data_IF_994866430793
#
_entry.id   IF_994866430793
#
_cell.length_a   1.000
_cell.length_b   1.000
_cell.length_c   1.000
_cell.angle_alpha   90.00
_cell.angle_beta   90.00
_cell.angle_gamma   90.00
#
_symmetry.space_group_name_H-M   'P 1'
#
loop_
_entity.id
_entity.type
_entity.pdbx_description
1 polymer ?
#
# COMPACT_ATOMS: atom_id res chain seq x y z
N UNK A 1 18.23 1.43 1.99
CA UNK A 1 18.44 0.19 1.50
C UNK A 1 18.89 -1.28 2.22
N UNK A 2 20.01 -0.95 2.82
CA UNK A 2 20.81 -2.04 3.62
C UNK A 2 19.86 -2.53 4.69
N UNK A 3 19.12 -1.99 5.56
CA UNK A 3 18.05 -2.69 6.19
C UNK A 3 16.61 -2.85 5.72
N UNK A 4 15.97 -2.74 4.66
CA UNK A 4 15.24 -2.90 3.71
C UNK A 4 15.65 -3.99 3.21
N UNK A 5 16.62 -4.53 2.26
CA UNK A 5 16.58 -5.89 2.39
C UNK A 5 16.74 -6.70 3.34
N UNK A 6 17.60 -6.32 4.26
CA UNK A 6 17.70 -7.80 5.68
C UNK A 6 16.26 -8.08 6.07
N UNK A 7 14.68 -6.81 6.17
CA UNK A 7 13.39 -6.90 6.43
C UNK A 7 12.98 -7.96 5.28
N UNK A 8 13.19 -7.01 3.99
CA UNK A 8 12.57 -8.29 2.96
C UNK A 8 12.63 -9.61 3.12
N UNK A 9 14.07 -9.85 3.01
CA UNK A 9 14.57 -11.38 3.41
C UNK A 9 13.89 -11.94 4.69
N UNK A 10 14.06 -11.65 5.32
CA UNK A 10 12.83 -12.20 6.78
C UNK A 10 11.63 -12.00 6.43
N UNK A 11 10.47 -11.36 5.48
CA UNK A 11 9.46 -11.67 5.13
C UNK A 11 9.79 -12.91 4.31
N UNK A 12 10.38 -12.82 2.97
CA UNK A 12 10.44 -13.96 1.95
C UNK A 12 10.58 -15.10 2.37
N UNK A 13 11.43 -15.21 3.96
CA UNK A 13 11.89 -16.56 4.17
C UNK A 13 10.19 -16.90 4.82
N UNK A 14 9.34 -16.74 5.33
CA UNK A 14 7.81 -16.85 5.67
C UNK A 14 6.79 -17.52 4.86
N UNK A 15 6.82 -18.74 5.16
CA UNK A 15 6.00 -19.75 4.23
C UNK A 15 4.54 -19.16 4.27
N UNK A 16 4.03 -19.10 3.23
CA UNK A 16 2.50 -18.62 3.37
C UNK A 16 1.35 -19.99 3.46
N UNK A 17 0.73 -19.49 4.42
CA UNK A 17 -0.49 -20.65 4.58
C UNK A 17 -1.14 -20.72 4.09
N UNK A 18 -1.48 -21.39 2.72
CA UNK A 18 -2.93 -21.61 2.32
C UNK A 18 -3.86 -22.47 2.13
N UNK A 19 -5.37 -22.21 2.23
CA UNK A 19 -6.45 -23.13 2.54
C UNK A 19 -5.81 -24.22 1.74
N UNK A 20 -6.17 -25.58 2.28
CA UNK A 20 -6.12 -26.71 2.43
C UNK A 20 -7.14 -27.16 0.86
N UNK A 21 -8.12 -26.99 1.21
CA UNK A 21 -9.48 -26.87 -0.08
C UNK A 21 -10.25 -25.70 -0.66
N UNK A 22 -10.57 -25.51 -1.63
CA UNK A 22 -11.20 -24.45 -2.19
C UNK A 22 -13.13 -25.02 -2.06
N UNK A 23 -13.19 -26.04 -1.58
CA UNK A 23 -14.34 -26.22 -1.64
C UNK A 23 -15.27 -26.02 -0.46
N UNK A 24 -14.94 -24.70 -0.21
CA UNK A 24 -16.33 -23.68 0.12
C UNK A 24 -16.93 -23.78 -1.07
N UNK A 25 -17.85 -24.28 -0.92
CA UNK A 25 -19.08 -24.25 -2.26
C UNK A 25 -19.32 -22.70 -3.37
N UNK A 26 -18.82 -21.74 -2.20
CA UNK A 26 -19.63 -20.46 -2.69
C UNK A 26 -18.40 -20.07 -3.57
N UNK A 27 -17.14 -19.86 -3.28
CA UNK A 27 -16.20 -19.88 -4.05
C UNK A 27 -16.16 -20.51 -5.30
N UNK A 28 -16.39 -21.86 -5.49
CA UNK A 28 -16.42 -22.76 -6.81
C UNK A 28 -17.37 -22.24 -7.66
N UNK A 29 -18.99 -22.10 -7.25
CA UNK A 29 -19.76 -21.08 -7.30
C UNK A 29 -19.83 -20.40 -8.54
N UNK A 30 -18.91 -19.46 -7.48
CA UNK A 30 -19.13 -17.32 -8.35
C UNK A 30 -17.79 -17.51 -9.18
N UNK A 31 -16.55 -18.64 -9.32
CA UNK A 31 -15.67 -18.80 -10.24
C UNK A 31 -15.81 -19.03 -11.51
N UNK A 32 -15.26 -18.03 -12.92
CA UNK A 32 -15.52 -18.15 -14.13
C UNK A 32 -14.08 -19.46 -14.60
N UNK A 33 -14.22 -20.29 -15.47
CA UNK A 33 -13.19 -21.31 -15.80
C UNK A 33 -11.99 -21.05 -15.89
N UNK A 34 -11.64 -19.55 -16.40
CA UNK A 34 -10.90 -18.91 -16.36
C UNK A 34 -10.16 -19.12 -14.70
N UNK A 35 -10.48 -18.24 -14.41
CA UNK A 35 -10.19 -17.93 -12.67
C UNK A 35 -9.77 -19.29 -12.17
N UNK A 36 -10.68 -20.12 -12.21
CA UNK A 36 -9.63 -22.00 -11.92
C UNK A 36 -8.96 -22.13 -12.08
N UNK A 37 -9.03 -22.07 -13.47
CA UNK A 37 -7.25 -22.35 -14.27
C UNK A 37 -6.06 -21.46 -13.66
N UNK A 38 -6.27 -20.35 -13.41
CA UNK A 38 -5.53 -19.29 -12.65
C UNK A 38 -5.24 -19.53 -11.36
N UNK A 39 -6.09 -20.02 -10.54
CA UNK A 39 -5.94 -20.45 -9.15
C UNK A 39 -5.77 -21.93 -8.58
N UNK A 40 -5.71 -23.03 -9.53
CA UNK A 40 -4.87 -23.70 -9.53
C UNK A 40 -3.21 -24.10 -9.67
N UNK A 41 -2.96 -22.99 -11.00
CA UNK A 41 -1.89 -22.47 -11.29
C UNK A 41 -0.91 -22.19 -10.00
N UNK A 42 -1.71 -20.89 -9.30
CA UNK A 42 -1.13 -20.61 -8.01
C UNK A 42 -1.08 -21.37 -7.50
N UNK A 43 -1.84 -22.26 -6.53
CA UNK A 43 -1.94 -23.51 -5.86
C UNK A 43 -0.98 -24.03 -5.50
N UNK A 44 -0.80 -25.20 -7.44
CA UNK A 44 0.03 -26.63 -7.57
C UNK A 44 1.57 -26.01 -8.31
N UNK A 45 1.26 -24.64 -8.17
CA UNK A 45 2.89 -24.25 -9.62
C UNK A 45 3.52 -23.13 -9.07
N UNK A 46 3.22 -22.42 -7.88
CA UNK A 46 3.83 -21.74 -7.18
C UNK A 46 4.50 -21.91 -5.83
N UNK A 47 5.62 -20.88 -5.60
CA UNK A 47 6.25 -21.44 -4.27
C UNK A 47 4.89 -20.93 -3.48
N UNK A 48 4.85 -21.29 -2.20
CA UNK A 48 3.97 -20.34 -1.60
C UNK A 48 4.76 -19.66 -0.19
N UNK A 49 5.33 -18.53 -0.79
CA UNK A 49 6.02 -17.58 -0.35
C UNK A 49 6.33 -16.41 -1.39
N UNK A 50 6.51 -15.32 -0.98
CA UNK A 50 6.27 -13.96 -1.76
C UNK A 50 8.20 -13.83 -1.52
N UNK A 51 8.23 -13.44 -3.06
CA UNK A 51 9.78 -12.94 -2.98
C UNK A 51 9.75 -11.49 -3.58
N UNK A 52 10.36 -10.21 -2.95
CA UNK A 52 10.37 -9.26 -3.63
C UNK A 52 11.36 -8.95 -4.90
N UNK A 53 11.14 -8.29 -5.61
CA UNK A 53 11.95 -7.55 -6.37
C UNK A 53 11.94 -5.85 -6.15
N UNK A 54 13.16 -5.49 -5.38
CA UNK A 54 13.25 -3.80 -5.15
C UNK A 54 13.55 -3.12 -6.40
N UNK A 55 13.98 -3.58 -7.42
CA UNK A 55 14.10 -2.84 -8.11
C UNK A 55 13.53 -2.59 -9.92
N UNK A 56 12.22 -3.48 -9.64
CA UNK A 56 11.46 -3.79 -10.04
C UNK A 56 10.44 -2.83 -11.03
N UNK A 57 10.37 -1.33 -10.16
CA UNK A 57 10.04 -0.51 -10.77
C UNK A 57 10.90 0.55 -10.70
N UNK A 58 11.10 2.44 -11.47
CA UNK A 58 11.06 2.96 -11.39
C UNK A 58 11.31 4.15 -10.27
N UNK A 59 9.95 3.60 -9.76
CA UNK A 59 9.50 4.44 -8.37
C UNK A 59 9.64 3.52 -7.11
N UNK A 60 10.68 2.48 -7.08
CA UNK A 60 10.69 1.58 -5.84
C UNK A 60 9.70 1.19 -5.53
N UNK A 61 8.40 0.87 -5.60
CA UNK A 61 7.10 -0.19 -5.46
C UNK A 61 7.89 -1.57 -5.88
N UNK A 62 7.49 -2.51 -4.91
CA UNK A 62 8.19 -3.73 -4.95
C UNK A 62 7.07 -4.15 -5.96
N UNK A 63 7.97 -4.78 -6.49
CA UNK A 63 6.73 -6.13 -7.41
C UNK A 63 7.52 -7.70 -6.92
N UNK A 64 6.86 -8.57 -7.46
CA UNK A 64 6.73 -9.75 -7.29
C UNK A 64 7.47 -10.55 -8.04
N UNK A 65 8.63 -11.57 -7.95
CA UNK A 65 9.43 -12.44 -8.88
C UNK A 65 8.49 -13.32 -9.36
N UNK A 66 8.84 -13.83 -10.69
CA UNK A 66 8.10 -15.13 -10.95
C UNK A 66 8.22 -16.39 -10.57
N UNK A 67 7.16 -17.15 -11.05
CA UNK A 67 7.57 -18.16 -9.70
C UNK A 67 7.16 -18.24 -8.54
N UNK A 68 7.01 -17.19 -7.79
CA UNK A 68 6.64 -16.85 -6.52
C UNK A 68 5.06 -16.38 -6.22
N UNK A 69 4.68 -16.32 -4.83
CA UNK A 69 3.37 -15.86 -5.14
C UNK A 69 3.04 -14.83 -4.97
N UNK A 70 1.64 -14.80 -6.11
CA UNK A 70 1.56 -13.16 -6.77
C UNK A 70 0.70 -12.29 -5.70
N UNK A 71 1.17 -12.04 -4.90
CA UNK A 71 0.48 -11.64 -3.55
C UNK A 71 0.09 -9.93 -4.17
N UNK A 72 1.03 -9.50 -4.88
CA UNK A 72 0.55 -8.23 -5.57
C UNK A 72 -0.46 -7.92 -6.28
N UNK A 73 -0.81 -9.04 -6.92
CA UNK A 73 -1.72 -8.79 -8.14
C UNK A 73 -2.80 -9.83 -8.08
N UNK A 74 -3.12 -10.28 -6.79
CA UNK A 74 -3.71 -11.07 -6.47
C UNK A 74 -5.22 -10.82 -6.78
N UNK A 75 -6.23 -11.46 -7.57
CA UNK A 75 -7.60 -10.88 -7.36
C UNK A 75 -7.97 -11.10 -6.06
N UNK A 76 -8.85 -9.87 -5.60
CA UNK A 76 -9.85 -10.06 -4.50
C UNK A 76 -10.46 -11.42 -4.36
N UNK A 77 -11.16 -12.00 -5.59
CA UNK A 77 -11.98 -13.22 -5.44
C UNK A 77 -11.02 -14.30 -4.78
N UNK A 78 -9.85 -14.23 -4.70
CA UNK A 78 -8.92 -15.09 -4.40
C UNK A 78 -8.47 -14.75 -2.75
N UNK A 79 -8.21 -14.06 -2.32
CA UNK A 79 -7.90 -13.30 -1.22
C UNK A 79 -7.98 -14.56 0.04
N UNK A 80 -8.91 -14.84 -0.08
CA UNK A 80 -9.32 -16.00 0.95
C UNK A 80 -9.03 -16.96 1.08
N UNK A 81 -7.75 -17.46 -0.01
CA UNK A 81 -6.92 -18.96 0.42
C UNK A 81 -5.84 -18.20 1.34
N UNK A 82 -5.24 -17.07 1.59
CA UNK A 82 -4.35 -16.55 2.46
C UNK A 82 -4.79 -16.77 3.64
N UNK A 83 -4.57 -17.58 4.45
CA UNK A 83 -4.61 -17.72 6.09
C UNK A 83 -3.79 -17.27 6.83
N UNK A 84 -3.50 -16.68 7.83
CA UNK A 84 -2.56 -16.46 8.82
C UNK A 84 -2.08 -17.60 9.25
N UNK A 85 -0.70 -17.83 9.74
CA UNK A 85 0.20 -18.84 10.28
C UNK A 85 -0.54 -18.97 12.02
N UNK A 86 -0.64 -17.66 12.31
CA UNK A 86 -1.54 -17.81 13.61
C UNK A 86 -2.82 -17.26 13.63
N UNK A 87 -3.20 -16.49 14.45
CA UNK A 87 -4.65 -16.40 14.90
C UNK A 87 -5.82 -15.54 13.40
N UNK A 88 -4.83 -14.42 13.18
CA UNK A 88 -5.41 -13.42 12.68
C UNK A 88 -4.88 -12.37 11.66
N UNK A 89 -5.29 -12.03 10.39
CA UNK A 89 -4.50 -10.77 9.85
C UNK A 89 -5.22 -9.91 10.34
N UNK A 90 -4.14 -8.69 10.53
CA UNK A 90 -3.92 -6.96 10.92
C UNK A 90 -3.61 -6.41 9.59
N UNK A 91 -4.49 -5.84 8.68
CA UNK A 91 -4.33 -4.64 7.63
C UNK A 91 -4.45 -3.47 8.38
N UNK A 92 -3.00 -2.74 7.58
CA UNK A 92 -2.54 -1.33 8.27
C UNK A 92 -3.10 -0.70 6.49
N UNK A 93 -3.21 0.32 6.29
CA UNK A 93 -3.70 0.76 4.70
C UNK A 93 -3.73 2.41 5.16
N UNK A 94 -3.19 3.06 4.59
CA UNK A 94 -3.15 4.46 4.15
C UNK A 94 -4.24 4.94 3.65
N UNK A 95 -5.08 5.65 4.22
CA UNK A 95 -6.31 6.87 3.72
C UNK A 95 -5.45 7.81 2.84
N UNK A 96 -5.52 7.37 1.28
CA UNK A 96 -5.29 8.42 0.25
C UNK A 96 -3.83 8.57 0.62
N UNK A 97 -2.71 7.55 0.44
CA UNK A 97 -1.16 7.68 0.95
C UNK A 97 -0.48 8.86 0.01
N UNK A 98 -1.20 8.82 -1.64
CA UNK A 98 -0.36 9.45 -2.81
C UNK A 98 -1.00 11.20 -2.42
N UNK A 99 -1.86 11.46 -2.14
CA UNK A 99 -2.48 12.63 -1.49
C UNK A 99 -2.17 13.21 -0.86
N UNK A 100 -1.64 12.77 0.49
CA UNK A 100 -1.61 12.74 1.30
C UNK A 100 -0.05 13.23 1.27
N UNK A 101 0.70 12.43 1.04
CA UNK A 101 1.97 12.77 0.39
C UNK A 101 2.25 13.94 -0.08
N UNK A 102 1.22 13.83 -1.34
CA UNK A 102 1.32 15.71 -2.28
C UNK A 102 0.70 16.95 -1.24
N UNK A 103 0.23 16.59 -0.01
CA UNK A 103 0.12 18.04 0.89
C UNK A 103 1.09 18.15 1.35
N UNK A 104 1.93 16.98 2.61
CA UNK A 104 2.91 17.48 2.89
C UNK A 104 3.89 18.02 1.62
N UNK A 105 3.82 17.39 0.71
CA UNK A 105 5.13 18.30 -0.22
C UNK A 105 4.72 19.53 -0.35
N UNK A 106 3.34 19.90 -0.52
CA UNK A 106 2.96 21.34 -1.04
C UNK A 106 3.51 22.11 0.45
N UNK A 107 3.45 21.67 1.71
CA UNK A 107 4.05 22.41 2.82
C UNK A 107 2.81 22.43 3.76
N UNK A 108 1.57 22.07 3.31
CA UNK A 108 0.26 22.09 4.26
C UNK A 108 0.07 20.88 5.16
N UNK A 109 -0.79 21.44 6.31
CA UNK A 109 -0.77 20.39 7.34
C UNK A 109 -1.89 19.32 6.10
N UNK A 110 -1.74 18.52 7.37
CA UNK A 110 -2.52 17.05 7.00
C UNK A 110 -4.06 17.53 7.21
N UNK A 111 -5.24 17.64 6.43
CA UNK A 111 -6.63 17.34 6.84
C UNK A 111 -6.94 16.20 7.55
N UNK A 112 -7.76 16.67 8.47
CA UNK A 112 -8.73 15.35 9.10
C UNK A 112 -9.61 14.58 8.47
N UNK A 113 -9.91 13.21 8.91
CA UNK A 113 -10.71 12.30 8.23
C UNK A 113 -10.33 11.97 6.79
N UNK A 114 -11.32 11.51 5.98
CA UNK A 114 -11.18 11.29 4.58
C UNK A 114 -11.08 12.35 3.54
N UNK A 115 -9.94 12.06 2.85
CA UNK A 115 -9.79 13.03 2.31
C UNK A 115 -10.36 13.65 1.17
N UNK A 116 -10.71 12.18 0.59
CA UNK A 116 -11.72 12.31 -0.87
C UNK A 116 -13.03 13.03 -0.32
N UNK A 117 -13.32 12.76 1.08
CA UNK A 117 -14.99 13.60 1.29
C UNK A 117 -14.34 14.89 1.28
N UNK A 118 -13.04 15.28 1.75
CA UNK A 118 -13.18 16.98 2.03
C UNK A 118 -12.79 17.44 0.67
N UNK A 119 -12.57 16.47 -1.03
CA UNK A 119 -12.21 17.36 -1.90
C UNK A 119 -13.52 17.17 -3.02
N UNK A 120 -14.54 16.16 -2.54
CA UNK A 120 -16.25 16.18 -2.56
C UNK A 120 -16.50 17.44 -2.31
N UNK A 121 -16.39 18.20 -0.99
CA UNK A 121 -16.78 18.91 -0.48
C UNK A 121 -16.68 20.50 -1.01
N UNK A 122 -15.35 20.56 -1.07
CA UNK A 122 -14.71 21.67 -1.61
C UNK A 122 -15.05 21.87 -3.43
N UNK A 123 -15.04 20.45 -3.97
CA UNK A 123 -15.24 20.44 -5.51
C UNK A 123 -17.47 20.98 -5.61
N UNK A 124 -17.83 20.74 -4.40
CA UNK A 124 -19.11 20.07 -4.93
C UNK A 124 -19.99 19.07 -5.81
N UNK A 125 -19.15 18.21 -5.24
CA UNK A 125 -19.35 16.48 -5.96
C UNK A 125 -19.65 15.63 -5.16
N UNK A 126 -20.22 14.38 -5.65
CA UNK A 126 -20.35 12.85 -5.04
C UNK A 126 -18.33 12.79 -4.65
N UNK A 127 -18.03 11.83 -3.35
CA UNK A 127 -17.16 11.20 -2.83
C UNK A 127 -16.27 10.64 -4.36
N UNK A 128 -16.84 9.78 -4.97
CA UNK A 128 -16.29 9.05 -6.03
C UNK A 128 -15.87 9.96 -7.30
N UNK A 129 -16.74 10.66 -7.26
CA UNK A 129 -16.50 11.97 -8.56
C UNK A 129 -15.62 12.43 -8.68
N UNK A 130 -15.15 13.29 -6.82
CA UNK A 130 -13.73 13.93 -6.46
C UNK A 130 -12.88 13.09 -6.67
N UNK A 131 -12.59 11.71 -6.09
CA UNK A 131 -12.15 10.78 -6.07
C UNK A 131 -11.10 10.97 -7.55
N UNK A 132 -12.05 10.62 -8.56
CA UNK A 132 -11.75 10.41 -10.32
C UNK A 132 -11.07 11.42 -10.22
N UNK A 133 -11.99 12.65 -10.72
CA UNK A 133 -11.57 14.03 -10.64
C UNK A 133 -10.06 14.54 -10.54
N UNK A 134 -10.24 14.20 -9.05
CA UNK A 134 -8.42 14.54 -8.75
C UNK A 134 -7.30 13.54 -9.02
N UNK A 135 -7.55 12.09 -8.92
CA UNK A 135 -6.39 11.58 -8.91
C UNK A 135 -6.30 11.45 -10.61
N UNK A 136 -7.04 12.18 -11.99
CA UNK A 136 -6.88 11.75 -13.24
C UNK A 136 -6.06 13.02 -13.18
N UNK A 137 -5.92 14.39 -12.39
CA UNK A 137 -5.41 15.75 -12.49
C UNK A 137 -4.36 15.00 -12.27
N UNK A 138 -4.25 14.55 -10.94
CA UNK A 138 -2.68 14.19 -10.80
C UNK A 138 -2.18 13.70 -11.64
N UNK A 139 -2.39 12.99 -12.18
CA UNK A 139 -1.66 12.20 -13.12
C UNK A 139 -2.07 12.38 -14.75
N UNK A 140 -2.23 14.15 -14.57
CA UNK A 140 -2.60 14.75 -15.93
C UNK A 140 -3.01 14.99 -16.90
N UNK A 141 -4.14 14.48 -16.28
CA UNK A 141 -5.59 15.03 -17.18
C UNK A 141 -5.81 16.35 -17.24
N UNK A 142 -5.97 16.70 -18.43
CA UNK A 142 -6.69 18.46 -18.67
C UNK A 142 -8.53 18.66 -18.08
N UNK A 143 -8.92 17.43 -18.45
CA UNK A 143 -10.07 17.44 -18.45
C UNK A 143 -11.02 18.06 -17.06
N UNK A 144 -10.60 17.78 -16.02
CA UNK A 144 -11.02 17.87 -14.52
C UNK A 144 -10.38 19.28 -13.98
N UNK A 145 -10.90 20.42 -13.68
CA UNK A 145 -10.63 21.62 -13.27
C UNK A 145 -10.76 21.30 -11.50
N UNK A 146 -9.68 21.45 -10.83
CA UNK A 146 -9.84 21.11 -9.69
C UNK A 146 -9.84 22.17 -8.39
N UNK A 147 -10.25 23.48 -9.17
CA UNK A 147 -10.69 24.49 -8.62
C UNK A 147 -9.67 24.69 -7.60
N UNK A 148 -10.18 25.32 -6.36
CA UNK A 148 -9.79 26.02 -5.04
C UNK A 148 -8.73 24.96 -4.15
N UNK A 149 -8.82 23.42 -4.82
CA UNK A 149 -8.03 22.17 -4.24
C UNK A 149 -6.85 22.44 -4.79
N UNK A 150 -6.22 22.93 -6.10
CA UNK A 150 -4.97 23.77 -6.32
C UNK A 150 -4.19 24.45 -4.91
N UNK A 151 -4.91 25.14 -4.18
CA UNK A 151 -3.97 25.77 -2.62
C UNK A 151 -3.81 24.32 -2.15
N UNK A 152 -4.40 23.54 -1.95
CA UNK A 152 -4.04 21.95 -1.06
C UNK A 152 -2.98 21.31 -1.95
N UNK A 153 -2.82 21.28 -3.39
CA UNK A 153 -1.78 20.73 -3.70
C UNK A 153 -1.07 20.83 -4.78
N UNK A 154 -0.59 22.05 -4.43
CA UNK A 154 0.42 22.79 -5.19
C UNK A 154 1.78 22.04 -5.80
N UNK A 155 0.83 21.88 -7.45
CA UNK A 155 1.95 21.19 -8.28
C UNK A 155 3.37 21.95 -8.65
N UNK A 156 3.08 23.07 -8.73
CA UNK A 156 4.19 24.28 -9.09
C UNK A 156 4.99 24.07 -8.51
N UNK A 157 4.81 24.17 -7.11
CA UNK A 157 5.87 24.28 -6.09
C UNK A 157 6.75 22.78 -5.80
N UNK A 158 5.37 21.90 -5.92
CA UNK A 158 6.55 20.58 -5.73
C UNK A 158 7.29 20.07 -6.95
N UNK A 159 6.93 20.17 -7.98
CA UNK A 159 7.69 20.41 -9.05
C UNK A 159 9.12 21.13 -9.25
N UNK A 160 8.92 22.72 -8.30
CA UNK A 160 10.25 23.43 -8.76
C UNK A 160 11.45 22.35 -7.81
N UNK A 161 10.68 22.08 -6.42
CA UNK A 161 11.38 22.04 -5.27
C UNK A 161 12.07 20.41 -5.66
N UNK A 162 11.40 18.97 -6.32
CA UNK A 162 11.34 18.01 -6.50
C UNK A 162 12.02 17.46 -7.82
N UNK A 163 11.93 18.41 -8.94
CA UNK A 163 12.43 18.06 -10.16
C UNK A 163 13.41 19.18 -11.31
N UNK A 164 14.35 18.62 -11.25
CA UNK A 164 15.37 19.52 -12.03
C UNK A 164 15.19 19.22 -13.53
N UNK A 165 15.52 20.38 -14.04
CA UNK A 165 15.88 21.13 -15.57
C UNK A 165 16.24 19.85 -16.40
N UNK A 166 17.85 18.97 -16.07
CA UNK A 166 18.07 17.40 -16.36
C UNK A 166 17.01 16.21 -16.24
N UNK A 167 15.86 16.61 -16.07
CA UNK A 167 14.90 15.61 -16.41
C UNK A 167 15.14 14.73 -15.34
N UNK A 168 15.28 14.93 -13.78
CA UNK A 168 15.61 14.20 -12.80
C UNK A 168 14.72 14.89 -11.95
N UNK A 169 14.42 13.50 -11.07
CA UNK A 169 13.00 14.04 -9.74
C UNK A 169 13.71 13.08 -8.19
N UNK A 170 14.30 14.06 -7.51
CA UNK A 170 15.12 13.78 -6.50
C UNK A 170 13.37 13.85 -5.19
N UNK A 171 13.61 13.04 -4.91
CA UNK A 171 12.79 12.13 -3.57
C UNK A 171 12.92 12.49 -2.38
N UNK A 172 12.10 12.93 -1.61
CA UNK A 172 12.73 13.15 0.08
C UNK A 172 14.07 12.07 0.33
N UNK A 173 13.90 11.10 0.34
CA UNK A 173 14.01 9.94 0.85
C UNK A 173 15.79 10.26 0.06
N UNK A 174 16.33 10.86 -0.90
CA UNK A 174 17.15 10.60 -2.15
C UNK A 174 17.50 10.20 -2.99
N UNK A 175 16.00 9.08 -3.44
CA UNK A 175 15.76 8.50 -4.78
C UNK A 175 16.06 9.47 -6.10
N UNK A 176 16.76 9.24 -6.98
CA UNK A 176 16.96 9.68 -8.04
C UNK A 176 15.91 9.01 -9.57
N UNK A 177 15.02 9.75 -10.20
CA UNK A 177 14.41 9.11 -10.98
C UNK A 177 14.21 9.85 -12.55
N UNK A 178 15.40 9.22 -13.34
CA UNK A 178 14.86 9.76 -14.58
C UNK A 178 13.22 9.68 -15.19
N UNK A 179 13.00 11.17 -15.46
CA UNK A 179 11.66 10.82 -16.18
C UNK A 179 11.72 11.88 -17.04
N UNK A 180 10.56 12.36 -18.33
CA UNK A 180 9.61 13.20 -18.12
C UNK A 180 8.85 13.88 -17.41
N UNK A 181 9.25 16.00 -17.95
CA UNK A 181 7.91 16.46 -16.88
C UNK A 181 6.68 16.16 -16.30
N UNK A 182 5.72 15.54 -17.62
CA UNK A 182 4.69 14.85 -17.22
C UNK A 182 4.57 13.53 -16.01
N UNK A 183 5.28 13.08 -16.04
CA UNK A 183 5.52 11.89 -15.05
C UNK A 183 6.08 12.07 -13.86
N UNK A 184 6.55 13.21 -13.61
CA UNK A 184 7.27 13.56 -12.47
C UNK A 184 6.74 13.49 -11.54
N UNK A 185 5.13 14.27 -11.20
CA UNK A 185 4.87 14.49 -10.04
C UNK A 185 3.95 13.23 -9.75
N UNK A 186 4.01 12.04 -10.68
CA UNK A 186 3.50 10.78 -10.45
C UNK A 186 4.48 9.69 -9.58
N UNK A 187 5.37 9.97 -10.10
CA UNK A 187 7.07 9.00 -10.28
C UNK A 187 7.36 9.59 -8.81
N UNK A 188 6.67 10.84 -8.37
CA UNK A 188 7.33 11.53 -7.35
C UNK A 188 7.00 11.15 -5.84
N UNK A 189 4.98 10.90 -6.11
CA UNK A 189 4.13 10.68 -4.88
C UNK A 189 4.36 9.45 -4.76
N UNK A 190 4.10 8.44 -6.04
CA UNK A 190 4.29 7.01 -5.93
C UNK A 190 5.74 6.42 -4.83
N UNK A 191 6.80 7.03 -6.12
CA UNK A 191 8.17 6.51 -4.61
C UNK A 191 8.40 6.91 -3.75
N UNK A 192 7.92 8.57 -2.93
CA UNK A 192 8.01 8.75 -1.41
C UNK A 192 7.00 8.23 -0.61
N UNK A 193 5.68 7.71 -1.38
CA UNK A 193 4.66 6.62 -0.71
C UNK A 193 5.38 5.48 -0.16
N UNK A 194 5.92 4.64 -1.32
CA UNK A 194 6.24 3.50 -1.39
C UNK A 194 7.51 3.18 0.01
N UNK A 195 8.71 4.33 -0.36
CA UNK A 195 9.51 4.43 0.52
C UNK A 195 9.19 5.12 2.33
N UNK A 196 7.79 5.20 2.49
CA UNK A 196 7.12 5.53 3.88
C UNK A 196 6.91 4.38 4.31
N UNK A 197 6.16 3.49 3.47
CA UNK A 197 5.15 2.16 3.75
C UNK A 197 6.49 1.19 4.11
N UNK A 198 7.87 1.13 3.17
CA UNK A 198 8.89 0.34 3.44
C UNK A 198 9.65 0.35 4.67
N UNK A 199 9.56 1.69 5.01
CA UNK A 199 10.44 2.31 6.66
C UNK A 199 9.56 1.58 7.80
N UNK A 200 8.14 2.03 7.17
CA UNK A 200 7.43 1.29 8.95
C UNK A 200 7.19 0.31 8.65
N UNK A 201 6.94 -0.92 7.96
CA UNK A 201 7.79 -2.22 7.36
C UNK A 201 8.83 -2.22 8.56
N UNK A 202 9.64 -2.05 8.20
CA UNK A 202 11.00 -2.07 8.97
C UNK A 202 10.88 -1.64 10.32
N UNK A 203 10.07 -0.49 10.72
CA UNK A 203 9.93 -0.32 12.18
C UNK A 203 9.35 -1.40 13.29
N UNK A 204 7.94 -1.89 12.02
CA UNK A 204 6.56 -2.73 12.70
C UNK A 204 7.58 -4.07 12.90
N UNK A 205 8.38 -4.15 11.82
CA UNK A 205 9.64 -6.07 11.97
C UNK A 205 10.10 -5.65 12.66
N UNK A 206 10.65 -4.80 13.37
CA UNK A 206 11.76 -4.85 14.60
C UNK A 206 11.14 -4.52 15.72
N UNK A 207 10.03 -4.03 16.00
CA UNK A 207 9.23 -3.62 17.66
C UNK A 207 8.75 -5.41 17.45
N UNK A 208 8.02 -6.10 16.49
CA UNK A 208 7.65 -7.23 16.59
C UNK A 208 8.58 -8.47 16.29
N UNK A 209 9.92 -8.25 16.38
CA UNK A 209 11.33 -9.62 16.70
C UNK A 209 10.95 -10.54 17.83
N UNK A 210 10.51 -9.96 18.98
CA UNK A 210 10.54 -11.10 19.90
C UNK A 210 9.17 -11.22 20.30
N UNK A 211 8.07 -11.15 19.14
CA UNK A 211 6.90 -11.38 19.29
C UNK A 211 6.24 -12.69 18.54
N UNK A 212 5.51 -13.11 18.55
CA UNK A 212 4.61 -14.43 17.44
C UNK A 212 3.76 -13.92 16.58
N UNK A 213 3.70 -12.37 16.49
CA UNK A 213 3.07 -11.80 15.47
C UNK A 213 4.43 -11.68 14.50
N UNK A 214 3.86 -11.04 13.17
CA UNK A 214 5.21 -10.80 12.19
C UNK A 214 4.28 -10.14 10.95
N UNK A 215 5.30 -9.32 10.27
CA UNK A 215 4.90 -8.67 9.14
C UNK A 215 4.78 -9.81 8.02
N UNK A 216 4.01 -10.13 7.62
CA UNK A 216 3.36 -11.11 6.42
C UNK A 216 3.98 -10.39 5.28
N UNK A 217 3.30 -10.00 4.87
CA UNK A 217 3.27 -9.20 3.37
C UNK A 217 2.94 -7.77 3.31
N UNK A 218 3.60 -7.20 2.19
CA UNK A 218 3.32 -6.00 1.94
C UNK A 218 2.85 -5.93 0.62
N UNK A 219 1.60 -4.72 0.57
CA UNK A 219 0.52 -4.72 -0.39
C UNK A 219 0.59 -3.48 -1.14
N UNK A 220 1.76 -2.91 -2.23
CA UNK A 220 1.11 -1.75 -2.50
C UNK A 220 1.54 -0.63 -1.33
N UNK A 221 0.77 0.48 -0.77
CA UNK A 221 0.36 0.67 0.48
C UNK A 221 0.11 0.81 2.11
N UNK A 222 -0.28 -0.66 1.89
CA UNK A 222 -0.68 -1.83 2.80
C UNK A 222 0.52 -2.47 3.83
N UNK A 223 0.26 -2.47 4.78
CA UNK A 223 0.86 -3.66 5.53
C UNK A 223 0.02 -5.06 6.21
N UNK A 224 0.20 -5.76 6.16
CA UNK A 224 -0.56 -7.20 6.39
C UNK A 224 0.43 -7.67 7.50
N UNK A 225 0.14 -7.85 8.84
CA UNK A 225 0.52 -8.65 9.85
C UNK A 225 -0.36 -9.52 10.27
N UNK A 226 0.62 -10.95 10.53
CA UNK A 226 0.05 -12.11 10.89
C UNK A 226 0.06 -12.29 12.61
N UNK A 227 -1.08 -11.91 13.20
CA UNK A 227 -1.12 -11.51 14.14
C UNK A 227 -1.99 -12.64 15.32
N UNK A 228 -1.21 -13.15 16.17
CA UNK A 228 -1.20 -14.29 17.53
C UNK A 228 -1.96 -12.90 18.24
N UNK A 229 -2.97 -13.81 18.96
CA UNK A 229 -4.57 -13.53 19.83
C UNK A 229 -3.84 -12.79 21.17
N UNK A 230 -2.81 -13.78 21.46
CA UNK A 230 -2.08 -13.16 22.90
C UNK A 230 -1.21 -12.09 22.78
N UNK A 231 -1.35 -11.36 21.49
CA UNK A 231 -0.74 -10.03 21.54
C UNK A 231 -1.51 -9.11 20.90
N UNK A 232 -2.79 -8.94 21.36
CA UNK A 232 -3.94 -7.75 20.85
C UNK A 232 -2.98 -6.58 21.63
N UNK A 233 -2.46 -6.27 22.53
CA UNK A 233 -2.06 -5.40 23.19
C UNK A 233 -0.95 -4.71 22.35
N UNK A 234 -0.40 -5.10 21.02
CA UNK A 234 0.58 -4.71 20.27
C UNK A 234 0.34 -3.75 19.39
N UNK A 235 -1.23 -4.21 19.19
CA UNK A 235 -1.98 -3.02 17.86
C UNK A 235 -1.97 -1.98 17.74
N UNK A 236 -2.26 -0.97 19.02
CA UNK A 236 -2.09 0.44 19.42
C UNK A 236 -0.44 0.60 19.16
N UNK A 237 0.54 0.02 19.25
CA UNK A 237 1.68 0.31 19.01
C UNK A 237 1.89 0.24 17.54
N UNK A 238 1.61 -0.69 16.85
CA UNK A 238 2.03 -1.15 15.09
C UNK A 238 1.29 -0.13 14.85
N UNK A 239 0.11 0.43 15.30
CA UNK A 239 -1.17 1.62 14.44
C UNK A 239 -0.26 2.99 14.68
N UNK A 240 0.56 3.17 15.56
CA UNK A 240 0.88 4.11 16.00
C UNK A 240 2.16 4.51 15.29
N UNK A 241 2.89 3.52 15.12
CA UNK A 241 4.35 3.51 14.38
C UNK A 241 3.44 4.04 12.85
N UNK A 242 2.86 2.83 12.09
CA UNK A 242 1.99 2.93 10.86
C UNK A 242 1.85 4.51 10.73
N UNK A 243 1.01 5.35 11.42
CA UNK A 243 0.51 6.22 11.29
C UNK A 243 1.26 7.22 11.25
N UNK A 244 2.52 7.53 12.46
CA UNK A 244 3.31 8.63 12.05
C UNK A 244 4.24 8.64 11.14
N UNK A 245 4.95 9.45 10.03
CA UNK A 245 5.19 9.32 8.82
C UNK A 245 6.30 10.96 9.43
N UNK A 246 7.25 10.85 8.37
CA UNK A 246 7.85 12.15 8.54
C UNK A 246 7.19 13.26 7.68
N UNK A 247 5.93 13.22 7.41
CA UNK A 247 5.51 14.14 6.58
C UNK A 247 3.86 14.16 7.88
N UNK A 248 3.89 14.06 8.32
CA UNK A 248 2.70 14.30 9.51
C UNK A 248 2.09 12.88 9.53
N UNK A 249 0.94 12.64 10.77
CA UNK A 249 -0.15 12.10 11.11
C UNK A 249 -0.66 11.66 9.72
N UNK A 250 -0.88 10.08 8.83
CA UNK A 250 -1.63 10.18 8.45
C UNK A 250 -2.50 9.09 8.70
N UNK A 251 -4.15 9.52 8.54
CA UNK A 251 -5.02 8.47 9.01
C UNK A 251 -5.28 7.16 8.10
N UNK A 252 -5.34 6.34 8.55
CA UNK A 252 -5.27 4.99 8.01
C UNK A 252 -6.28 4.20 8.30
N UNK A 253 -6.72 2.82 7.56
CA UNK A 253 -7.78 2.16 8.33
C UNK A 253 -7.19 0.89 8.29
N UNK A 254 -7.90 0.29 9.69
CA UNK A 254 -7.56 -0.98 10.04
C UNK A 254 -8.06 -1.84 10.03
N UNK A 255 -8.16 -2.73 9.38
CA UNK A 255 -9.02 -4.08 9.37
C UNK A 255 -8.54 -6.00 9.73
N UNK A 256 -8.92 -6.42 10.48
CA UNK A 256 -9.01 -7.71 10.78
C UNK A 256 -9.77 -8.65 10.06
N UNK A 257 -9.19 -10.04 10.19
CA UNK A 257 -9.68 -10.97 9.37
C UNK A 257 -9.02 -12.31 9.94
N UNK A 258 -10.14 -13.52 9.85
CA UNK A 258 -9.38 -14.63 9.70
C UNK A 258 -8.93 -15.16 8.33
N UNK A 259 -8.87 -14.51 7.69
CA UNK A 259 -8.36 -14.87 6.34
C UNK A 259 -8.22 -13.15 5.17
N UNK A 260 -7.72 -13.25 4.60
CA UNK A 260 -7.20 -12.15 3.34
C UNK A 260 -8.33 -11.32 2.71
N UNK A 261 -9.12 -12.66 2.35
CA UNK A 261 -10.66 -11.95 1.63
C UNK A 261 -11.73 -11.57 2.76
N UNK A 262 -11.83 -11.89 3.85
CA UNK A 262 -12.69 -11.35 4.90
C UNK A 262 -12.12 -10.64 5.73
N UNK A 263 -11.55 -9.30 5.79
CA UNK A 263 -11.32 -8.26 6.20
C UNK A 263 -12.21 -7.32 7.02
N UNK A 264 -12.69 -7.08 8.26
CA UNK A 264 -13.25 -6.61 8.67
C UNK A 264 -12.52 -4.94 9.69
N UNK A 265 -13.49 -3.78 8.61
CA UNK A 265 -12.78 -2.63 9.49
C UNK A 265 -12.85 -2.57 10.99
N UNK A 266 -12.00 -2.00 11.74
CA UNK A 266 -12.28 -2.15 13.43
C UNK A 266 -11.77 -0.50 13.36
N UNK A 267 -12.18 -0.01 14.40
CA UNK A 267 -11.86 1.60 15.23
C UNK A 267 -11.04 1.08 16.15
N UNK A 268 -9.77 1.68 16.38
CA UNK A 268 -8.94 1.73 17.65
C UNK A 268 -8.47 2.96 17.70
#
# INVERSE_FOLDING_TARGET
LRDLHFCLKGVEQRELKLAGNIESAEIAQSISSEKRKIFYKIKNKMVPRISYNMFGTRTGRLTVNKGYFPALTLDKTFRSVLKPTNTRFLELDYNAAELRTFIALSGNEQPEGDIHSLNAEKLGVTRDEAKQAVLAWLYGSTRYDVGDLKDLYDKEKVLMEHYAISGVVLTPYGREIYCDKEHALNYLLQSTTSDIVLKKMIEIENTLKNNKSFVSFCLHDSLIIDLAESESDVITDIVNIFSRTNFGDFPINVSIGKDFGNMNKVEI
#
